data_IF_504465207965
#
_entry.id   IF_504465207965
#
_cell.length_a   1.000
_cell.length_b   1.000
_cell.length_c   1.000
_cell.angle_alpha   90.00
_cell.angle_beta   90.00
_cell.angle_gamma   90.00
#
_symmetry.space_group_name_H-M   'P 1'
#
loop_
_entity.id
_entity.type
_entity.pdbx_description
1 polymer ?
#
# COMPACT_ATOMS: atom_id res chain seq x y z
N UNK A 1 62.06 23.58 -5.65
CA UNK A 1 60.54 23.10 -5.60
C UNK A 1 59.76 23.21 -4.54
N UNK A 2 58.46 23.36 -5.14
CA UNK A 2 57.34 23.72 -3.73
C UNK A 2 56.53 22.60 -3.41
N UNK A 3 56.27 22.27 -2.47
CA UNK A 3 54.52 21.93 -1.60
C UNK A 3 54.95 20.54 -1.77
N UNK A 4 54.12 20.00 -0.73
CA UNK A 4 53.33 20.26 0.46
C UNK A 4 53.56 19.48 1.37
N UNK A 5 53.25 20.02 2.74
CA UNK A 5 52.89 19.12 4.02
C UNK A 5 51.76 18.98 4.23
N UNK A 6 51.65 17.69 5.03
CA UNK A 6 50.40 16.61 4.99
C UNK A 6 50.05 17.07 6.55
N UNK A 7 49.17 18.33 6.76
CA UNK A 7 48.50 18.58 8.19
C UNK A 7 47.27 17.65 8.28
N UNK A 8 47.50 17.00 9.49
CA UNK A 8 46.15 16.23 9.70
C UNK A 8 46.00 17.57 10.82
N UNK A 9 44.10 17.31 10.67
CA UNK A 9 42.91 18.14 10.53
C UNK A 9 42.05 17.40 11.72
N UNK A 10 42.57 17.55 12.90
CA UNK A 10 41.97 17.17 14.11
C UNK A 10 40.91 18.49 13.73
N UNK A 11 40.06 18.46 14.04
CA UNK A 11 38.60 19.19 14.29
C UNK A 11 37.88 18.13 15.46
N UNK A 12 37.56 18.49 16.71
CA UNK A 12 36.99 19.00 17.58
C UNK A 12 36.81 20.82 17.68
N UNK A 13 34.74 20.64 17.37
CA UNK A 13 34.00 21.76 17.99
C UNK A 13 32.78 21.46 18.03
N UNK A 14 32.15 21.34 18.92
CA UNK A 14 30.62 21.55 19.07
C UNK A 14 29.51 21.43 18.39
N UNK A 15 28.30 20.66 19.03
CA UNK A 15 27.56 20.53 18.94
C UNK A 15 26.26 21.44 18.52
N UNK A 16 26.24 21.74 17.09
CA UNK A 16 24.66 21.77 16.26
C UNK A 16 23.79 21.33 15.49
N UNK A 17 22.78 21.15 15.59
CA UNK A 17 21.83 20.36 15.30
C UNK A 17 21.88 19.46 13.88
N UNK A 18 22.55 18.39 13.74
CA UNK A 18 22.67 17.82 12.79
C UNK A 18 21.41 16.92 11.96
N UNK A 19 20.40 17.50 12.39
CA UNK A 19 18.88 16.79 12.36
C UNK A 19 18.39 17.35 11.05
N UNK A 20 18.45 18.22 10.05
CA UNK A 20 17.53 18.29 8.70
C UNK A 20 18.42 18.17 7.74
N UNK A 21 19.29 17.21 7.28
CA UNK A 21 20.00 17.11 5.81
C UNK A 21 20.15 16.12 5.44
N UNK A 22 19.74 14.89 5.64
CA UNK A 22 19.30 13.30 5.39
C UNK A 22 18.15 12.92 4.37
N UNK A 23 16.80 13.68 4.69
CA UNK A 23 15.82 13.66 3.50
C UNK A 23 15.82 14.50 2.77
N UNK A 24 15.74 14.31 1.35
CA UNK A 24 15.93 15.33 0.18
C UNK A 24 17.35 15.80 -0.34
N UNK A 25 17.99 14.89 -0.82
CA UNK A 25 19.41 15.36 -2.10
C UNK A 25 18.29 14.80 -3.29
N UNK A 26 17.51 15.67 -4.15
CA UNK A 26 16.89 15.65 -5.48
C UNK A 26 18.11 15.32 -6.01
N UNK A 27 19.44 14.46 -6.25
CA UNK A 27 20.90 13.85 -6.44
C UNK A 27 20.47 12.95 -6.41
N UNK A 28 19.84 12.28 -5.18
CA UNK A 28 20.47 10.45 -4.78
C UNK A 28 19.09 9.46 -4.77
N UNK A 29 18.17 10.18 -5.23
CA UNK A 29 16.97 9.46 -5.37
C UNK A 29 16.09 9.19 -3.68
N UNK A 30 14.95 7.84 -4.25
CA UNK A 30 14.56 7.33 -2.83
C UNK A 30 15.47 6.19 -2.49
N UNK A 31 14.99 5.87 -0.70
CA UNK A 31 16.00 4.47 -0.71
C UNK A 31 15.18 3.57 -1.31
N UNK A 32 16.26 2.47 -1.44
CA UNK A 32 15.78 1.03 -2.09
C UNK A 32 15.75 0.49 -0.87
N UNK A 33 14.94 -0.45 -0.76
CA UNK A 33 14.63 -1.66 0.52
C UNK A 33 15.95 -1.92 0.72
N UNK A 34 17.13 -1.93 0.64
CA UNK A 34 18.03 -2.38 0.85
C UNK A 34 19.19 -1.31 1.89
N UNK A 35 18.72 -0.39 0.91
CA UNK A 35 19.62 1.06 2.18
C UNK A 35 18.52 1.04 3.04
N UNK A 36 17.31 0.63 3.39
CA UNK A 36 16.42 0.92 4.12
C UNK A 36 16.75 0.35 5.16
N UNK A 37 17.15 -1.49 5.20
CA UNK A 37 16.86 -2.56 5.81
C UNK A 37 18.60 -2.54 6.21
N UNK A 38 19.46 -1.37 5.55
CA UNK A 38 21.00 -1.18 6.27
C UNK A 38 20.74 0.04 7.10
N UNK A 39 20.26 0.75 7.27
CA UNK A 39 19.53 1.95 8.23
C UNK A 39 18.75 1.66 9.21
N UNK A 40 17.85 0.62 8.80
CA UNK A 40 17.65 -0.13 10.32
C UNK A 40 18.60 -1.06 11.17
N UNK A 41 19.25 -1.21 10.54
CA UNK A 41 20.44 -1.85 11.84
C UNK A 41 21.38 -1.31 11.85
N UNK A 42 21.90 -0.03 11.65
CA UNK A 42 22.75 0.99 12.47
C UNK A 42 21.64 1.61 13.08
N UNK A 43 20.50 1.70 12.96
CA UNK A 43 19.77 2.61 14.66
C UNK A 43 19.46 1.29 15.46
N UNK A 44 19.68 0.14 15.26
CA UNK A 44 19.85 -1.44 16.28
C UNK A 44 20.91 -1.14 16.73
N UNK A 45 22.18 -1.27 16.10
CA UNK A 45 23.45 -1.35 16.77
C UNK A 45 23.28 0.24 17.47
N UNK A 46 23.50 0.99 17.14
CA UNK A 46 22.95 2.40 18.29
C UNK A 46 22.43 2.90 19.21
N UNK A 47 21.40 1.58 19.18
CA UNK A 47 20.33 1.32 20.33
C UNK A 47 20.23 0.43 21.15
N UNK A 48 21.77 -0.25 21.51
CA UNK A 48 21.64 -1.26 22.09
C UNK A 48 20.94 -1.55 23.66
N UNK A 49 19.93 -2.51 23.30
CA UNK A 49 19.02 -3.02 24.70
C UNK A 49 17.32 -2.88 24.25
N UNK A 50 17.38 -1.80 23.41
CA UNK A 50 16.49 -1.19 23.00
C UNK A 50 15.67 -2.02 21.27
N UNK A 51 16.57 -2.03 20.49
CA UNK A 51 16.18 -2.14 19.08
C UNK A 51 16.96 -3.41 18.70
N UNK A 52 16.46 -4.59 18.22
CA UNK A 52 16.77 -5.48 17.24
C UNK A 52 16.59 -5.38 15.97
N UNK A 53 16.94 -6.15 14.57
CA UNK A 53 16.47 -6.05 13.58
C UNK A 53 15.94 -7.68 13.24
N UNK A 54 14.94 -7.67 12.48
CA UNK A 54 14.91 -9.37 12.17
C UNK A 54 14.10 -9.12 10.88
N UNK A 55 14.63 -10.50 10.21
CA UNK A 55 13.30 -10.79 8.83
C UNK A 55 12.26 -11.33 9.32
N UNK A 56 10.90 -11.35 8.76
CA UNK A 56 9.72 -11.56 9.07
C UNK A 56 9.15 -12.93 7.79
N UNK A 57 10.40 -12.77 6.94
CA UNK A 57 9.45 -13.69 5.64
C UNK A 57 10.54 -13.34 4.69
N UNK A 58 10.41 -13.75 3.74
CA UNK A 58 11.09 -13.61 2.31
C UNK A 58 10.09 -13.62 1.48
N UNK A 59 10.10 -12.24 0.33
CA UNK A 59 9.02 -12.82 -0.62
C UNK A 59 9.51 -13.78 -1.49
N UNK A 60 8.43 -13.63 -2.62
CA UNK A 60 8.61 -15.02 -3.51
C UNK A 60 9.75 -15.24 -4.70
N UNK A 61 10.93 -14.01 -4.46
CA UNK A 61 11.28 -13.79 -5.54
C UNK A 61 10.67 -13.44 -7.15
N UNK A 62 11.89 -12.84 -8.25
CA UNK A 62 11.35 -12.51 -9.23
C UNK A 62 12.48 -13.55 -10.15
N UNK A 63 11.46 -13.61 -11.72
CA UNK A 63 12.78 -14.32 -12.75
C UNK A 63 14.37 -13.72 -13.00
N UNK A 64 15.06 -14.00 -12.32
CA UNK A 64 16.31 -13.31 -12.32
C UNK A 64 16.52 -13.00 -11.27
N UNK A 65 15.96 -13.00 -10.42
CA UNK A 65 16.41 -11.99 -8.67
C UNK A 65 15.93 -13.05 -7.17
N UNK A 66 16.57 -13.06 -6.79
CA UNK A 66 16.62 -13.91 -5.50
C UNK A 66 15.17 -13.69 -4.59
N UNK A 67 15.07 -13.97 -3.37
CA UNK A 67 13.87 -13.51 -2.79
C UNK A 67 14.46 -12.17 -1.98
N UNK A 68 13.71 -11.03 -1.65
CA UNK A 68 14.45 -10.12 -0.82
C UNK A 68 13.45 -10.99 0.93
N UNK A 69 14.29 -10.51 1.62
CA UNK A 69 13.76 -10.42 3.31
C UNK A 69 13.28 -8.93 3.54
N UNK A 70 11.91 -9.42 4.12
CA UNK A 70 10.85 -8.52 4.41
C UNK A 70 11.44 -8.29 6.01
N UNK A 71 11.76 -7.14 6.09
CA UNK A 71 12.97 -6.55 7.03
C UNK A 71 11.94 -5.80 8.14
N UNK A 72 12.23 -5.83 9.50
CA UNK A 72 11.42 -5.48 11.06
C UNK A 72 12.36 -5.21 11.55
N UNK A 73 12.31 -3.73 12.46
CA UNK A 73 12.80 -3.57 13.42
C UNK A 73 11.88 -3.67 14.37
N UNK A 74 12.19 -4.36 15.96
CA UNK A 74 11.29 -4.02 16.77
C UNK A 74 12.20 -3.41 18.09
N UNK A 75 11.25 -2.51 18.48
CA UNK A 75 12.00 -1.55 19.33
C UNK A 75 10.86 -1.43 20.70
N UNK A 76 11.85 -1.95 22.11
CA UNK A 76 10.87 -2.01 23.48
C UNK A 76 12.31 -2.25 24.32
N UNK A 77 12.15 -1.64 25.37
CA UNK A 77 12.99 -2.06 26.80
C UNK A 77 13.70 -3.54 26.56
N UNK A 78 14.64 -4.08 26.57
CA UNK A 78 15.49 -5.18 26.79
C UNK A 78 15.00 -6.44 25.12
N UNK A 79 15.01 -5.54 24.18
CA UNK A 79 14.43 -5.79 23.03
C UNK A 79 14.64 -7.16 22.46
N UNK A 80 13.99 -8.48 22.67
CA UNK A 80 14.23 -9.76 21.65
C UNK A 80 13.19 -10.14 20.92
N UNK A 81 13.37 -10.50 20.05
CA UNK A 81 12.81 -11.24 18.99
C UNK A 81 11.79 -12.92 19.62
N UNK A 82 12.42 -13.37 20.81
CA UNK A 82 12.27 -15.26 21.40
C UNK A 82 11.51 -15.05 22.53
N UNK A 83 11.58 -13.57 23.42
CA UNK A 83 11.05 -12.97 25.02
C UNK A 83 10.71 -11.54 24.35
N UNK A 84 9.01 -11.90 24.32
CA UNK A 84 8.26 -10.47 24.62
C UNK A 84 7.82 -10.31 25.82
N UNK A 85 8.48 -10.66 27.04
CA UNK A 85 8.17 -10.57 28.28
C UNK A 85 6.48 -10.48 28.54
N UNK A 86 5.52 -10.70 27.88
CA UNK A 86 4.34 -10.83 27.78
C UNK A 86 3.47 -9.46 27.37
N UNK A 87 4.32 -8.57 26.74
CA UNK A 87 4.25 -7.20 26.47
C UNK A 87 3.57 -7.29 25.46
N UNK A 88 2.19 -6.31 24.98
CA UNK A 88 1.39 -5.91 24.01
C UNK A 88 2.43 -5.61 22.82
N UNK A 89 2.10 -6.00 21.85
CA UNK A 89 3.04 -5.19 20.55
C UNK A 89 1.69 -4.60 19.63
N UNK A 90 2.53 -3.82 19.08
CA UNK A 90 1.87 -2.72 17.89
C UNK A 90 2.71 -3.26 16.86
N UNK A 91 2.46 -2.92 15.96
CA UNK A 91 3.03 -3.31 14.44
C UNK A 91 2.57 -1.93 13.41
N UNK A 92 3.57 -1.76 12.57
CA UNK A 92 3.28 -0.89 11.92
C UNK A 92 4.03 -0.67 10.57
N UNK A 93 3.35 -0.95 9.32
CA UNK A 93 3.94 -1.28 8.38
C UNK A 93 3.51 0.29 7.30
N UNK A 94 4.69 0.19 6.74
CA UNK A 94 4.83 1.42 5.10
C UNK A 94 4.66 0.14 4.07
N UNK A 95 4.91 1.01 2.90
CA UNK A 95 5.20 0.51 1.38
C UNK A 95 4.35 -1.31 1.62
N UNK A 96 3.59 -1.57 2.15
CA UNK A 96 2.70 -2.67 1.42
C UNK A 96 2.20 -2.87 0.01
N UNK A 97 1.81 -1.39 -0.73
CA UNK A 97 1.89 -0.75 -2.10
C UNK A 97 3.23 -0.50 -2.66
N UNK A 98 4.24 -0.98 -3.65
CA UNK A 98 5.15 -0.67 -4.16
C UNK A 98 5.53 0.99 -4.60
N UNK A 99 4.22 1.73 -4.82
CA UNK A 99 4.38 3.26 -5.57
C UNK A 99 3.93 3.97 -4.50
N UNK A 100 3.63 3.63 -2.99
CA UNK A 100 3.63 4.65 -1.71
C UNK A 100 4.79 4.91 -1.16
N UNK A 101 5.79 5.73 -1.56
CA UNK A 101 7.19 6.25 -1.64
C UNK A 101 7.48 6.77 -0.57
N UNK A 102 6.32 7.29 -0.13
CA UNK A 102 6.78 7.97 1.32
C UNK A 102 6.26 7.64 2.49
N UNK A 103 6.13 6.67 2.71
CA UNK A 103 5.00 5.78 4.21
C UNK A 103 5.99 4.67 4.54
N UNK A 104 7.74 4.56 3.64
CA UNK A 104 8.94 3.74 4.65
C UNK A 104 9.41 4.91 5.26
N UNK A 105 9.68 6.06 4.55
CA UNK A 105 10.43 7.14 5.30
C UNK A 105 9.49 7.97 6.59
N UNK A 106 8.14 7.90 6.69
CA UNK A 106 7.41 7.54 7.63
C UNK A 106 7.30 6.87 9.09
N UNK A 107 7.82 5.36 8.63
CA UNK A 107 8.07 4.53 9.18
C UNK A 107 9.63 4.80 9.87
N UNK A 108 10.26 5.53 8.87
CA UNK A 108 11.80 5.46 9.75
C UNK A 108 11.80 6.67 10.75
N UNK A 109 11.10 7.41 10.34
CA UNK A 109 10.79 8.67 11.09
C UNK A 109 10.61 8.02 12.82
N UNK A 110 9.46 7.83 12.70
CA UNK A 110 8.64 7.01 14.23
C UNK A 110 9.74 6.27 14.75
N UNK A 111 10.74 5.36 13.68
CA UNK A 111 11.61 4.20 14.48
C UNK A 111 12.76 5.45 15.48
N UNK A 112 12.82 6.54 14.58
CA UNK A 112 14.04 7.30 15.12
C UNK A 112 13.36 8.15 16.07
N UNK A 113 12.80 8.96 16.22
CA UNK A 113 11.85 9.75 17.36
C UNK A 113 11.49 8.27 17.99
N UNK A 114 11.62 7.13 18.35
CA UNK A 114 11.40 6.13 19.50
C UNK A 114 12.32 6.04 20.43
N UNK A 115 13.36 5.76 19.46
CA UNK A 115 14.48 5.55 19.70
C UNK A 115 15.41 6.79 20.41
N UNK A 116 15.10 7.83 20.00
CA UNK A 116 16.16 9.34 20.12
C UNK A 116 15.21 9.60 21.80
N UNK A 117 14.00 8.95 21.75
CA UNK A 117 13.45 9.39 23.11
C UNK A 117 13.31 8.58 24.38
N UNK A 118 13.50 7.37 23.85
CA UNK A 118 13.88 6.06 24.78
C UNK A 118 14.31 6.44 26.19
N UNK A 119 14.49 7.21 26.26
CA UNK A 119 14.96 7.80 27.84
C UNK A 119 14.48 8.94 28.36
N UNK A 120 13.46 9.61 27.43
CA UNK A 120 12.46 11.17 27.72
C UNK A 120 11.46 10.36 28.32
N UNK A 121 11.45 10.45 29.91
CA UNK A 121 10.59 10.27 31.09
C UNK A 121 8.74 11.56 31.13
N UNK A 122 9.58 13.17 30.45
CA UNK A 122 8.43 14.00 30.03
C UNK A 122 7.83 13.37 29.43
N UNK A 123 6.35 13.67 29.31
CA UNK A 123 5.16 13.80 28.59
C UNK A 123 5.79 13.90 27.67
N UNK A 124 5.16 13.41 25.95
CA UNK A 124 5.47 13.19 25.04
C UNK A 124 4.72 14.68 24.30
N UNK A 125 5.19 15.46 23.19
CA UNK A 125 4.78 16.51 22.82
C UNK A 125 4.64 16.63 21.58
N UNK A 126 4.18 17.32 20.75
CA UNK A 126 3.87 17.12 19.26
C UNK A 126 4.73 18.30 18.86
N UNK A 127 5.40 18.39 17.46
CA UNK A 127 6.57 19.03 17.08
C UNK A 127 6.33 20.73 16.92
N UNK A 128 4.66 20.97 17.69
CA UNK A 128 4.36 22.47 18.39
C UNK A 128 4.96 22.63 19.50
N UNK A 129 5.24 21.40 20.32
CA UNK A 129 5.68 21.83 21.56
C UNK A 129 4.48 21.49 22.68
N UNK A 130 3.49 21.34 22.30
CA UNK A 130 1.78 20.96 22.30
C UNK A 130 1.91 19.67 23.60
N UNK A 131 1.45 19.15 24.26
CA UNK A 131 1.39 17.90 25.36
C UNK A 131 0.31 17.20 24.01
N UNK A 132 0.58 16.08 23.39
CA UNK A 132 -0.25 15.28 22.50
C UNK A 132 -1.42 14.49 23.85
N UNK A 133 -1.48 15.20 24.55
CA UNK A 133 -2.87 14.60 26.06
C UNK A 133 -3.35 16.35 26.16
N UNK A 134 -3.15 17.19 25.51
CA UNK A 134 -3.73 18.82 25.79
C UNK A 134 -5.07 18.40 24.87
N UNK A 135 -5.86 19.14 26.14
CA UNK A 135 -7.58 19.22 25.49
C UNK A 135 -8.52 18.05 26.26
N UNK A 136 -7.75 17.07 27.21
CA UNK A 136 -7.87 16.00 28.22
C UNK A 136 -8.78 17.18 29.03
N UNK A 137 -10.20 17.22 28.44
CA UNK A 137 -11.31 17.48 29.46
C UNK A 137 -11.93 19.01 29.54
N UNK A 138 -11.86 19.89 28.26
CA UNK A 138 -12.63 20.93 27.77
C UNK A 138 -13.43 20.75 26.61
N UNK A 139 -14.60 20.13 26.75
CA UNK A 139 -15.30 20.41 25.77
C UNK A 139 -16.87 19.67 25.94
N UNK A 140 -17.85 19.78 26.74
CA UNK A 140 -19.04 19.45 26.54
C UNK A 140 -19.78 19.49 25.45
N UNK A 141 -19.66 18.45 24.68
CA UNK A 141 -20.11 18.02 23.44
C UNK A 141 -19.64 17.64 22.25
N UNK A 142 -18.08 17.14 23.00
CA UNK A 142 -17.36 16.81 21.41
C UNK A 142 -16.57 15.54 21.76
N UNK A 143 -16.92 14.50 21.37
CA UNK A 143 -16.89 12.75 21.19
C UNK A 143 -15.54 12.05 21.82
N UNK A 144 -14.58 12.62 21.90
CA UNK A 144 -13.12 12.49 21.71
C UNK A 144 -12.44 12.11 22.77
N UNK A 145 -13.41 11.56 24.13
CA UNK A 145 -12.69 11.18 25.29
C UNK A 145 -11.94 10.28 25.44
N UNK A 146 -10.95 9.72 24.72
CA UNK A 146 -9.88 8.79 24.72
C UNK A 146 -8.75 9.47 24.92
N UNK A 147 -7.91 9.30 26.50
CA UNK A 147 -6.71 10.05 26.44
C UNK A 147 -5.79 8.98 26.83
N UNK A 148 -4.79 9.03 26.09
CA UNK A 148 -3.52 7.97 26.21
C UNK A 148 -2.91 7.99 27.32
N UNK A 149 -2.82 7.06 28.08
CA UNK A 149 -2.40 6.55 29.50
C UNK A 149 -0.93 6.70 29.63
N UNK A 150 -0.70 6.07 28.44
CA UNK A 150 0.81 6.17 28.04
C UNK A 150 1.28 7.93 27.74
N UNK A 151 1.61 8.62 28.18
CA UNK A 151 2.22 9.85 27.54
C UNK A 151 3.66 10.04 27.76
N UNK A 152 4.78 9.02 27.62
CA UNK A 152 5.99 9.48 27.63
C UNK A 152 6.73 7.94 26.80
N UNK A 153 7.64 8.50 26.40
CA UNK A 153 8.28 7.75 25.10
C UNK A 153 8.84 6.39 26.21
N UNK A 154 9.36 6.69 26.82
CA UNK A 154 10.39 5.93 28.14
C UNK A 154 9.24 4.78 28.64
N UNK A 155 7.91 5.61 28.98
CA UNK A 155 7.05 4.30 29.63
C UNK A 155 6.51 3.56 28.79
N UNK A 156 5.97 4.21 27.19
CA UNK A 156 5.52 3.62 26.65
C UNK A 156 6.62 2.04 25.47
N UNK A 157 8.09 2.19 25.74
CA UNK A 157 8.65 1.52 25.85
C UNK A 157 8.75 0.28 26.77
N UNK A 158 8.95 0.75 27.70
CA UNK A 158 9.18 -0.14 28.98
C UNK A 158 7.75 -1.23 29.02
N UNK A 159 6.63 -1.00 27.91
CA UNK A 159 5.10 -1.44 28.38
C UNK A 159 4.56 -1.96 27.40
N UNK A 160 4.75 -1.57 26.13
CA UNK A 160 4.70 -2.43 25.15
C UNK A 160 5.90 -2.96 24.19
N UNK A 161 5.51 -3.31 22.98
CA UNK A 161 6.77 -3.66 21.85
C UNK A 161 6.43 -2.99 20.76
N UNK A 162 7.11 -2.36 19.91
CA UNK A 162 7.01 -1.78 18.67
C UNK A 162 7.63 -2.32 17.57
N UNK A 163 6.82 -3.37 16.62
CA UNK A 163 7.72 -3.71 15.50
C UNK A 163 7.01 -2.77 14.37
N UNK A 164 8.09 -2.46 13.46
CA UNK A 164 7.88 -1.49 12.22
C UNK A 164 8.80 -1.99 10.60
N UNK A 165 8.14 -2.18 10.11
CA UNK A 165 8.26 -2.55 8.90
C UNK A 165 7.77 -1.64 7.61
N UNK A 166 9.21 -1.02 7.60
CA UNK A 166 9.16 0.18 6.81
C UNK A 166 8.68 -0.30 5.11
N UNK A 167 8.88 -1.49 4.48
CA UNK A 167 9.22 -1.71 3.68
C UNK A 167 8.16 -3.46 3.48
N UNK A 168 7.14 -2.98 3.20
CA UNK A 168 6.70 -4.58 3.57
C UNK A 168 6.61 -5.49 1.93
N UNK A 169 6.21 -4.73 1.04
CA UNK A 169 6.25 -5.13 -0.40
C UNK A 169 7.97 -4.80 -1.11
N UNK A 170 9.02 -5.49 -0.50
CA UNK A 170 10.11 -5.21 -0.81
C UNK A 170 10.90 -5.17 -2.63
N UNK A 171 10.17 -6.20 -3.07
CA UNK A 171 10.14 -6.52 -4.64
C UNK A 171 9.39 -5.48 -5.53
N UNK A 172 8.15 -5.27 -5.22
CA UNK A 172 7.43 -4.26 -5.56
C UNK A 172 7.67 -2.45 -5.35
N UNK A 173 8.11 -2.71 -4.26
CA UNK A 173 8.63 -1.69 -3.94
C UNK A 173 10.26 -0.81 -4.63
N UNK A 174 10.87 -1.55 -4.69
CA UNK A 174 12.51 -1.20 -5.84
C UNK A 174 11.83 -1.65 -7.52
N UNK A 175 11.39 -2.05 -7.65
CA UNK A 175 10.68 -1.89 -8.89
C UNK A 175 10.38 -1.05 -9.18
N UNK A 176 9.24 -0.29 -8.56
CA UNK A 176 8.18 0.52 -8.83
C UNK A 176 9.38 2.10 -9.05
N UNK A 177 10.43 1.90 -8.45
CA UNK A 177 11.58 2.85 -8.61
C UNK A 177 12.15 2.99 -9.71
N UNK A 178 12.35 2.13 -10.26
CA UNK A 178 12.90 1.41 -11.82
C UNK A 178 11.96 2.54 -12.85
N UNK A 179 12.81 3.07 -14.03
CA UNK A 179 11.92 3.62 -15.24
C UNK A 179 10.18 3.28 -15.54
N UNK A 180 10.77 1.51 -16.09
CA UNK A 180 9.41 0.64 -16.14
C UNK A 180 8.24 0.77 -15.23
N UNK A 181 8.95 0.81 -13.78
CA UNK A 181 7.79 0.24 -12.83
C UNK A 181 7.38 1.78 -12.03
N UNK A 182 7.86 3.22 -12.28
CA UNK A 182 7.37 4.53 -12.28
C UNK A 182 6.25 4.24 -13.69
N UNK A 183 6.34 3.90 -14.84
CA UNK A 183 5.47 3.71 -16.24
C UNK A 183 4.55 3.30 -15.85
N UNK A 184 4.67 2.35 -15.00
CA UNK A 184 3.22 0.98 -14.91
C UNK A 184 1.98 1.86 -14.60
N UNK A 185 1.04 1.58 -14.69
CA UNK A 185 -0.60 1.73 -14.64
C UNK A 185 -0.91 3.43 -15.20
N UNK A 186 -0.33 3.57 -16.01
CA UNK A 186 -0.47 4.88 -16.46
C UNK A 186 0.54 6.08 -15.83
N UNK A 187 1.39 6.10 -15.10
CA UNK A 187 2.54 6.65 -14.22
C UNK A 187 1.69 6.95 -12.91
N UNK A 188 0.66 6.30 -12.65
CA UNK A 188 1.00 5.74 -11.46
C UNK A 188 1.41 5.15 -10.61
N UNK A 189 2.39 4.18 -11.49
CA UNK A 189 3.91 3.61 -10.63
C UNK A 189 3.05 2.05 -9.96
N UNK A 190 4.09 1.18 -10.14
CA UNK A 190 4.21 -0.18 -9.65
C UNK A 190 3.33 -0.74 -8.18
N UNK A 191 2.61 -0.64 -8.35
CA UNK A 191 1.50 -1.19 -6.80
C UNK A 191 1.91 -2.94 -6.33
N UNK A 192 1.27 -3.38 -7.06
CA UNK A 192 1.64 -4.73 -6.75
C UNK A 192 2.90 -5.75 -6.28
N UNK A 193 3.04 -7.04 -5.38
CA UNK A 193 4.36 -7.10 -5.23
C UNK A 193 4.82 -7.67 -6.69
N UNK A 194 5.98 -8.83 -6.57
CA UNK A 194 6.21 -9.10 -8.49
C UNK A 194 6.19 -10.82 -8.29
N UNK A 195 5.73 -11.19 -7.68
CA UNK A 195 5.45 -12.56 -7.48
C UNK A 195 5.04 -12.90 -9.20
N UNK A 196 5.96 -13.83 -9.73
CA UNK A 196 5.11 -14.08 -11.33
C UNK A 196 4.17 -14.99 -10.65
N UNK A 197 2.71 -14.41 -11.68
CA UNK A 197 1.71 -15.24 -11.58
C UNK A 197 1.70 -16.76 -12.45
N UNK A 198 2.07 -18.18 -12.21
CA UNK A 198 1.81 -18.91 -13.36
C UNK A 198 0.81 -18.72 -14.33
N UNK A 199 1.84 -19.44 -15.62
CA UNK A 199 1.12 -18.74 -16.69
C UNK A 199 -0.07 -19.56 -16.73
N UNK A 200 -0.96 -20.36 -16.60
CA UNK A 200 -2.19 -20.77 -16.14
C UNK A 200 -2.62 -21.74 -17.42
N UNK A 201 -3.49 -22.29 -17.98
CA UNK A 201 -4.43 -22.68 -18.86
C UNK A 201 -4.90 -21.23 -19.28
N UNK A 202 -4.77 -20.69 -20.94
CA UNK A 202 -5.08 -19.66 -21.14
C UNK A 202 -6.77 -19.65 -20.89
N UNK A 203 -7.31 -20.07 -19.58
CA UNK A 203 -8.61 -20.00 -19.62
C UNK A 203 -9.06 -18.56 -19.42
N UNK A 204 -9.41 -18.08 -20.15
CA UNK A 204 -9.92 -16.33 -19.98
C UNK A 204 -11.22 -16.93 -19.15
N UNK A 205 -11.19 -16.08 -18.31
CA UNK A 205 -12.48 -16.33 -16.83
C UNK A 205 -13.45 -14.82 -17.09
N UNK A 206 -14.68 -14.99 -17.61
CA UNK A 206 -15.15 -13.89 -17.80
C UNK A 206 -16.51 -14.10 -16.93
N UNK A 207 -16.73 -12.95 -16.04
CA UNK A 207 -17.47 -12.32 -15.45
C UNK A 207 -18.88 -11.73 -16.12
N UNK A 208 -20.13 -11.74 -15.57
CA UNK A 208 -21.18 -11.11 -15.13
C UNK A 208 -21.42 -9.70 -14.55
N UNK A 209 -22.23 -8.71 -15.35
CA UNK A 209 -22.63 -7.48 -14.29
C UNK A 209 -22.56 -7.71 -12.79
N UNK A 210 -23.21 -9.16 -12.14
CA UNK A 210 -23.63 -9.41 -10.61
C UNK A 210 -22.44 -9.93 -10.38
N UNK A 211 -21.02 -10.37 -10.93
CA UNK A 211 -20.15 -10.61 -10.53
C UNK A 211 -20.09 -12.48 -10.72
N UNK A 212 -21.05 -12.96 -10.96
CA UNK A 212 -21.03 -14.63 -11.51
C UNK A 212 -20.03 -14.73 -12.94
N UNK A 213 -19.23 -16.30 -13.22
CA UNK A 213 -18.78 -16.19 -13.60
C UNK A 213 -19.57 -17.13 -14.89
N UNK A 214 -19.44 -16.30 -16.41
CA UNK A 214 -19.89 -17.01 -17.81
C UNK A 214 -19.15 -18.63 -17.46
N UNK A 215 -19.97 -19.82 -17.66
CA UNK A 215 -19.52 -21.44 -18.36
C UNK A 215 -18.67 -21.12 -19.44
N UNK A 216 -18.95 -20.17 -20.28
CA UNK A 216 -18.39 -19.61 -21.82
C UNK A 216 -18.91 -18.16 -22.18
N UNK A 217 -18.28 -17.18 -22.37
CA UNK A 217 -18.85 -16.12 -22.87
C UNK A 217 -19.64 -15.79 -24.33
N UNK A 218 -20.96 -14.84 -23.82
CA UNK A 218 -21.92 -15.04 -25.29
C UNK A 218 -21.03 -15.01 -26.49
N UNK A 219 -21.29 -15.65 -27.62
CA UNK A 219 -20.53 -15.53 -29.22
C UNK A 219 -21.01 -14.22 -29.74
N UNK A 220 -21.44 -13.77 -29.50
CA UNK A 220 -21.22 -11.88 -29.91
C UNK A 220 -20.65 -11.00 -28.59
N UNK A 221 -20.09 -11.47 -27.49
CA UNK A 221 -19.39 -10.31 -26.58
C UNK A 221 -17.98 -10.20 -26.86
N UNK A 222 -17.90 -8.67 -26.40
CA UNK A 222 -16.60 -8.63 -26.19
C UNK A 222 -15.86 -8.63 -25.40
N UNK A 223 -14.78 -9.35 -25.41
CA UNK A 223 -14.12 -9.48 -24.34
C UNK A 223 -13.24 -7.74 -23.64
N UNK A 224 -13.55 -7.35 -22.81
CA UNK A 224 -12.63 -5.91 -22.12
C UNK A 224 -11.47 -6.33 -21.36
N UNK A 225 -10.72 -6.17 -21.26
CA UNK A 225 -9.32 -5.51 -20.58
C UNK A 225 -8.76 -4.24 -20.47
N UNK A 226 -8.50 -4.13 -19.58
CA UNK A 226 -6.50 -3.20 -19.63
C UNK A 226 -5.68 -4.09 -20.45
N UNK A 227 -4.86 -3.65 -20.93
CA UNK A 227 -4.19 -3.82 -22.32
C UNK A 227 -3.00 -2.42 -22.14
N UNK A 228 -1.59 -2.94 -22.37
CA UNK A 228 -0.67 -1.94 -23.06
C UNK A 228 -1.26 -2.03 -24.12
N UNK A 229 -0.88 -0.42 -24.99
CA UNK A 229 -0.30 -0.18 -25.72
C UNK A 229 1.06 0.30 -26.36
N UNK A 230 1.68 -0.20 -26.80
CA UNK A 230 2.83 -0.24 -27.53
C UNK A 230 3.03 0.88 -28.65
N UNK A 231 3.01 2.20 -28.33
CA UNK A 231 3.31 3.45 -29.35
C UNK A 231 4.54 3.36 -29.78
N UNK A 232 5.15 2.52 -30.67
CA UNK A 232 6.32 2.40 -31.31
C UNK A 232 6.61 3.21 -32.60
N UNK A 233 6.56 4.53 -32.45
CA UNK A 233 7.03 5.77 -33.60
C UNK A 233 8.49 5.99 -33.16
N UNK A 234 9.58 4.83 -34.10
CA UNK A 234 10.50 5.30 -34.57
C UNK A 234 11.20 5.47 -32.73
N UNK A 235 11.99 4.14 -32.53
CA UNK A 235 12.99 3.56 -32.28
C UNK A 235 13.48 4.50 -31.08
N UNK A 236 12.84 5.24 -29.91
CA UNK A 236 13.01 5.51 -28.73
C UNK A 236 12.30 5.16 -27.54
N UNK A 237 12.45 5.66 -26.20
CA UNK A 237 12.50 4.90 -24.95
C UNK A 237 10.55 4.62 -25.28
N UNK A 238 10.15 3.09 -24.43
CA UNK A 238 8.85 2.88 -24.96
C UNK A 238 7.49 4.37 -24.17
N UNK A 239 7.04 4.83 -24.55
CA UNK A 239 6.03 5.20 -23.86
C UNK A 239 4.53 4.40 -23.91
N UNK A 240 4.52 3.53 -22.78
CA UNK A 240 3.39 3.01 -22.71
C UNK A 240 2.43 3.28 -22.27
N UNK A 241 1.45 3.49 -23.03
CA UNK A 241 0.26 3.52 -23.00
C UNK A 241 -1.25 2.55 -22.74
N UNK A 242 -1.55 2.28 -21.58
CA UNK A 242 -2.80 1.54 -21.77
C UNK A 242 -3.73 2.06 -21.77
N UNK A 243 -4.60 0.85 -22.79
CA UNK A 243 -5.78 0.96 -23.57
C UNK A 243 -6.81 0.22 -22.92
N UNK A 244 -7.91 0.66 -23.37
CA UNK A 244 -9.21 -0.61 -22.82
C UNK A 244 -9.42 -1.24 -24.32
N UNK A 245 -9.00 -2.45 -24.59
CA UNK A 245 -8.73 -3.67 -25.78
C UNK A 245 -10.03 -4.45 -24.92
N UNK A 246 -11.45 -3.69 -26.23
CA UNK A 246 -12.62 -5.34 -26.31
C UNK A 246 -12.27 -5.88 -27.65
N UNK A 247 -12.07 -7.00 -27.24
CA UNK A 247 -12.06 -8.16 -28.03
C UNK A 247 -13.14 -9.01 -28.77
N UNK A 248 -13.63 -9.40 -29.82
CA UNK A 248 -14.61 -10.46 -30.00
C UNK A 248 -14.49 -11.75 -29.29
N UNK A 249 -15.23 -12.10 -29.02
CA UNK A 249 -14.66 -13.22 -28.38
C UNK A 249 -14.34 -14.96 -29.88
N UNK A 250 -14.71 -13.88 -31.21
CA UNK A 250 -13.45 -14.71 -32.83
C UNK A 250 -12.31 -14.12 -32.55
N UNK A 251 -12.39 -13.31 -32.02
CA UNK A 251 -11.02 -12.72 -32.09
C UNK A 251 -10.56 -11.72 -33.50
N UNK A 252 -11.92 -11.56 -33.95
CA UNK A 252 -11.38 -10.59 -35.15
C UNK A 252 -11.78 -9.61 -35.27
N UNK A 253 -12.65 -8.83 -33.98
CA UNK A 253 -12.85 -7.73 -33.84
C UNK A 253 -12.56 -6.95 -32.73
N UNK A 254 -11.90 -6.04 -32.65
CA UNK A 254 -11.40 -5.25 -31.88
C UNK A 254 -11.20 -3.83 -31.54
N UNK A 255 -11.74 -3.53 -30.43
CA UNK A 255 -12.53 -1.79 -30.57
C UNK A 255 -11.26 -1.66 -29.14
N UNK A 256 -10.53 -0.37 -29.77
CA UNK A 256 -9.95 0.51 -28.84
C UNK A 256 -10.68 1.73 -28.21
N UNK A 257 -10.15 1.86 -26.88
CA UNK A 257 -11.00 2.75 -26.49
C UNK A 257 -10.05 4.02 -25.97
N UNK A 258 -9.83 4.75 -26.92
CA UNK A 258 -9.03 5.91 -26.78
C UNK A 258 -8.63 6.73 -25.63
N UNK A 259 -7.68 7.09 -24.42
CA UNK A 259 -8.07 7.69 -23.72
C UNK A 259 -8.06 8.86 -23.13
N UNK A 260 -8.91 9.62 -23.71
CA UNK A 260 -9.69 10.70 -23.93
C UNK A 260 -10.28 11.32 -22.54
N UNK A 261 -10.57 10.16 -21.63
CA UNK A 261 -11.14 10.07 -20.32
C UNK A 261 -9.81 10.05 -19.24
N UNK A 262 -9.31 11.64 -19.05
CA UNK A 262 -8.63 11.88 -18.01
C UNK A 262 -8.92 11.42 -16.46
N UNK A 263 -8.98 9.92 -16.38
CA UNK A 263 -10.24 8.89 -15.43
C UNK A 263 -9.46 8.01 -15.02
N UNK A 264 -9.58 8.35 -13.52
CA UNK A 264 -8.73 7.20 -12.45
C UNK A 264 -9.42 5.89 -13.45
N UNK A 265 -8.54 5.38 -13.15
CA UNK A 265 -8.66 3.55 -13.45
C UNK A 265 -10.08 3.07 -12.76
N UNK A 266 -10.42 3.46 -11.40
CA UNK A 266 -11.54 3.23 -11.04
C UNK A 266 -12.84 3.97 -12.26
N UNK A 267 -13.02 5.29 -13.03
CA UNK A 267 -14.05 6.06 -14.25
C UNK A 267 -13.97 4.83 -15.19
N UNK A 268 -12.91 4.37 -15.59
CA UNK A 268 -12.92 3.78 -16.56
C UNK A 268 -13.10 2.16 -16.36
N UNK A 269 -13.07 1.44 -15.58
CA UNK A 269 -13.53 0.57 -15.16
C UNK A 269 -15.13 0.12 -14.84
N UNK A 270 -15.41 1.61 -13.95
CA UNK A 270 -16.69 1.75 -14.02
C UNK A 270 -17.28 2.14 -15.58
N UNK A 271 -17.02 2.75 -16.72
CA UNK A 271 -17.48 2.77 -17.98
C UNK A 271 -17.49 1.46 -18.65
N UNK A 272 -16.98 0.29 -18.50
CA UNK A 272 -17.05 -1.11 -18.97
C UNK A 272 -18.03 -1.70 -18.32
N UNK A 273 -17.48 -1.67 -16.82
CA UNK A 273 -18.66 -2.63 -15.62
C UNK A 273 -20.17 -2.17 -15.75
N UNK A 274 -19.82 -1.08 -15.80
CA UNK A 274 -21.50 0.21 -15.98
C UNK A 274 -21.70 0.04 -17.26
N UNK A 275 -21.03 -0.06 -18.37
CA UNK A 275 -21.78 -0.35 -19.71
C UNK A 275 -22.47 -0.87 -19.87
N UNK A 276 -23.55 -0.12 -20.62
CA UNK A 276 -25.04 -0.81 -20.89
C UNK A 276 -25.17 -1.07 -22.28
N UNK A 277 -23.93 -1.23 -22.72
CA UNK A 277 -23.78 -2.26 -23.98
C UNK A 277 -23.89 -4.28 -23.28
N UNK A 278 -24.70 -4.68 -23.66
CA UNK A 278 -24.85 -6.08 -23.26
C UNK A 278 -24.19 -6.81 -23.79
N UNK A 279 -23.05 -6.62 -24.69
CA UNK A 279 -22.40 -7.67 -25.43
C UNK A 279 -20.92 -7.37 -24.89
N UNK A 280 -20.82 -6.40 -23.86
CA UNK A 280 -19.16 -6.15 -23.02
C UNK A 280 -19.09 -6.81 -21.90
N UNK A 281 -18.18 -7.93 -21.82
CA UNK A 281 -17.96 -8.19 -20.50
C UNK A 281 -16.70 -8.23 -20.04
N UNK A 282 -16.06 -8.42 -18.66
CA UNK A 282 -15.15 -8.15 -17.89
C UNK A 282 -14.34 -9.60 -18.03
N UNK A 283 -13.02 -9.78 -18.60
CA UNK A 283 -12.33 -10.79 -18.61
C UNK A 283 -11.09 -11.23 -18.15
N UNK A 284 -11.28 -11.90 -17.00
CA UNK A 284 -9.30 -12.24 -16.33
C UNK A 284 -8.89 -13.03 -17.18
N UNK A 285 -7.54 -13.05 -17.44
CA UNK A 285 -6.47 -14.04 -17.94
C UNK A 285 -5.07 -13.86 -17.23
N UNK A 286 -4.80 -14.90 -17.18
CA UNK A 286 -3.01 -15.31 -16.65
C UNK A 286 -2.16 -14.36 -17.46
N UNK A 287 -2.10 -13.80 -18.28
CA UNK A 287 -1.62 -13.25 -19.09
C UNK A 287 -2.21 -11.74 -19.47
N UNK A 288 -0.82 -10.57 -19.31
CA UNK A 288 -0.98 -9.35 -20.27
C UNK A 288 -1.13 -9.23 -21.27
N UNK A 289 -2.26 -8.84 -22.04
CA UNK A 289 -1.98 -8.57 -23.64
C UNK A 289 -1.91 -7.56 -23.76
N UNK A 290 -0.77 -7.67 -25.23
CA UNK A 290 0.49 -5.82 -25.45
C UNK A 290 -0.10 -5.90 -26.49
N UNK A 291 -0.52 -4.75 -27.33
CA UNK A 291 -0.81 -4.43 -28.69
C UNK A 291 0.34 -3.39 -29.30
N UNK A 292 0.33 -3.55 -30.73
CA UNK A 292 1.49 -3.19 -31.46
C UNK A 292 1.02 -1.99 -32.28
N UNK A 293 1.29 -1.14 -32.70
CA UNK A 293 1.31 -0.09 -33.82
C UNK A 293 1.54 -0.64 -35.19
N UNK A 294 0.96 -0.43 -36.13
CA UNK A 294 1.72 -0.67 -37.96
C UNK A 294 1.14 0.33 -38.34
N UNK A 295 1.73 1.80 -38.75
CA UNK A 295 1.18 2.85 -39.42
C UNK A 295 1.08 1.86 -40.86
N UNK A 296 0.04 2.26 -41.76
CA UNK A 296 0.10 2.00 -43.35
C UNK A 296 -0.08 3.68 -43.88
N UNK A 297 1.08 3.91 -43.99
CA UNK A 297 1.79 5.16 -44.89
C UNK A 297 0.83 4.85 -46.21
N UNK A 298 -0.10 5.77 -46.66
CA UNK A 298 -1.16 6.09 -47.46
C UNK A 298 -1.10 7.66 -47.82
N UNK A 299 -0.24 8.53 -48.86
CA UNK A 299 -0.24 9.66 -48.86
C UNK A 299 -1.10 11.01 -49.14
N UNK A 300 -2.37 10.47 -48.23
CA UNK A 300 -3.69 11.57 -48.32
C UNK A 300 -4.51 11.41 -47.25
N UNK A 301 -4.39 12.48 -46.24
CA UNK A 301 -5.30 13.38 -45.54
C UNK A 301 -6.19 12.56 -44.96
N UNK A 302 -6.28 11.44 -44.71
CA UNK A 302 -6.96 10.80 -43.86
C UNK A 302 -6.52 9.56 -43.22
N UNK A 303 -6.17 10.16 -41.74
CA UNK A 303 -5.67 9.33 -40.80
C UNK A 303 -7.03 8.85 -40.12
N UNK A 304 -7.33 7.43 -40.95
CA UNK A 304 -8.27 6.86 -40.58
C UNK A 304 -7.97 5.51 -39.29
N UNK A 305 -9.11 5.51 -38.17
CA UNK A 305 -8.57 4.87 -37.27
C UNK A 305 -7.60 3.61 -36.85
N UNK A 306 -6.66 3.78 -35.88
CA UNK A 306 -5.99 3.14 -35.40
C UNK A 306 -6.70 1.45 -35.65
N UNK A 307 -6.03 0.67 -36.18
CA UNK A 307 -6.26 -0.79 -35.96
C UNK A 307 -5.34 -1.65 -35.15
N UNK A 308 -5.51 -1.79 -34.50
CA UNK A 308 -4.75 -3.23 -33.42
C UNK A 308 -4.37 -4.54 -34.11
N UNK A 309 -3.13 -4.86 -34.43
CA UNK A 309 -2.64 -6.14 -35.34
C UNK A 309 -3.37 -6.97 -34.94
N UNK A 310 -3.64 -8.10 -35.31
CA UNK A 310 -4.26 -9.19 -34.40
C UNK A 310 -3.71 -10.27 -33.78
N UNK A 311 -2.42 -9.75 -34.21
CA UNK A 311 -1.02 -10.44 -33.17
C UNK A 311 -0.57 -9.28 -32.03
N UNK A 312 -1.26 -9.13 -30.96
CA UNK A 312 -0.94 -8.89 -29.85
C UNK A 312 0.11 -9.92 -29.41
N UNK A 313 0.45 -9.76 -28.41
CA UNK A 313 1.47 -10.75 -28.02
C UNK A 313 1.29 -11.35 -26.49
N UNK A 314 1.48 -12.11 -25.45
CA UNK A 314 0.45 -12.73 -24.27
C UNK A 314 2.01 -12.41 -23.25
N UNK A 315 2.16 -11.52 -22.59
CA UNK A 315 2.77 -11.54 -21.43
C UNK A 315 2.36 -12.31 -20.25
N UNK A 316 3.41 -12.83 -19.43
CA UNK A 316 3.13 -13.14 -17.98
C UNK A 316 2.69 -12.38 -16.94
N UNK A 317 1.35 -12.59 -16.77
CA UNK A 317 0.96 -11.42 -15.59
C UNK A 317 2.26 -11.19 -14.46
N UNK A 318 2.16 -10.10 -13.71
CA UNK A 318 3.00 -9.94 -12.09
C UNK A 318 2.32 -9.29 -11.31
N UNK A 319 2.43 -10.23 -9.93
CA UNK A 319 2.44 -9.54 -8.83
C UNK A 319 0.65 -9.39 -8.51
N UNK A 320 0.33 -9.48 -7.02
CA UNK A 320 -0.66 -9.60 -6.63
C UNK A 320 -0.68 -8.45 -5.62
N UNK A 321 -1.95 -7.65 -5.55
CA UNK A 321 -2.04 -6.53 -4.82
C UNK A 321 -2.06 -6.91 -3.03
N UNK A 322 -0.67 -7.16 -2.20
CA UNK A 322 -1.17 -7.69 -0.76
C UNK A 322 -2.45 -7.50 -0.34
N UNK A 323 -2.54 -5.93 -0.39
CA UNK A 323 -3.75 -5.28 0.68
C UNK A 323 -5.04 -5.79 -0.36
N UNK A 324 -4.80 -7.07 -0.77
CA UNK A 324 -6.17 -7.52 -1.20
C UNK A 324 -6.32 -8.98 -1.01
N UNK A 325 -5.19 -9.31 -0.48
CA UNK A 325 -5.11 -10.59 -0.41
C UNK A 325 -4.87 -11.18 1.08
N UNK A 326 -5.75 -10.79 1.96
CA UNK A 326 -5.95 -11.30 3.29
C UNK A 326 -7.57 -11.67 3.31
N UNK A 327 -7.28 -12.99 4.46
CA UNK A 327 -8.63 -13.84 4.46
C UNK A 327 -9.87 -13.67 4.79
N UNK A 328 -10.10 -12.30 5.58
CA UNK A 328 -11.17 -12.18 5.85
C UNK A 328 -12.40 -10.70 4.64
N UNK A 329 -13.57 -11.62 4.56
CA UNK A 329 -14.26 -11.36 3.34
C UNK A 329 -13.02 -11.20 2.12
N UNK A 330 -12.54 -12.17 1.67
CA UNK A 330 -10.97 -11.85 0.68
C UNK A 330 -12.09 -12.12 -0.62
N UNK A 331 -13.00 -12.92 -1.05
CA UNK A 331 -13.81 -12.96 -2.03
C UNK A 331 -15.52 -12.98 -1.55
N UNK A 332 -16.10 -11.64 -1.45
CA UNK A 332 -17.42 -11.86 -1.82
C UNK A 332 -17.87 -11.36 -2.82
N UNK A 333 -18.85 -12.33 -3.11
CA UNK A 333 -19.36 -12.36 -4.29
C UNK A 333 -20.92 -11.62 -4.23
N UNK A 334 -21.46 -10.78 -3.43
CA UNK A 334 -22.69 -10.87 -2.66
C UNK A 334 -23.31 -9.67 -2.98
N UNK A 335 -24.10 -8.74 -4.00
CA UNK A 335 -25.05 -7.34 -3.81
C UNK A 335 -23.99 -6.10 -3.55
N UNK A 336 -22.62 -6.02 -3.68
CA UNK A 336 -21.85 -4.66 -3.76
C UNK A 336 -21.60 -4.08 -5.34
N UNK A 337 -22.72 -2.60 -5.55
CA UNK A 337 -22.34 -2.63 -6.41
C UNK A 337 -21.00 -1.71 -7.05
N UNK A 338 -20.21 -1.81 -6.39
CA UNK A 338 -18.91 -1.64 -6.50
C UNK A 338 -17.71 -2.71 -6.52
N UNK A 339 -17.28 -3.13 -7.52
CA UNK A 339 -16.69 -4.39 -8.15
C UNK A 339 -15.17 -4.07 -7.88
N UNK A 340 -14.72 -2.97 -8.30
CA UNK A 340 -13.87 -2.39 -8.72
C UNK A 340 -12.58 -2.71 -8.37
N UNK A 341 -12.92 -2.88 -6.77
CA UNK A 341 -11.57 -2.80 -5.85
C UNK A 341 -11.06 -4.11 -5.66
N UNK A 342 -11.97 -5.48 -6.04
CA UNK A 342 -11.94 -6.71 -5.59
C UNK A 342 -11.55 -7.41 -7.02
N UNK A 343 -10.46 -7.32 -8.15
CA UNK A 343 -10.40 -7.63 -9.71
C UNK A 343 -9.54 -9.42 -9.22
N UNK A 344 -10.32 -10.20 -9.87
CA UNK A 344 -9.63 -11.14 -9.99
C UNK A 344 -9.20 -11.47 -11.17
N UNK A 345 -8.57 -9.83 -11.97
CA UNK A 345 -7.95 -10.66 -13.44
C UNK A 345 -6.42 -10.16 -12.69
N UNK A 346 -5.21 -11.25 -13.03
CA UNK A 346 -3.99 -10.92 -12.89
C UNK A 346 -3.19 -9.69 -13.59
N UNK A 347 -3.70 -9.13 -14.33
CA UNK A 347 -3.41 -7.89 -15.23
C UNK A 347 -3.67 -6.75 -14.17
N UNK A 348 -4.23 -6.53 -13.32
CA UNK A 348 -4.39 -5.38 -12.60
C UNK A 348 -3.99 -5.28 -11.59
N UNK A 349 -3.61 -3.67 -11.26
CA UNK A 349 -2.44 -3.41 -10.09
C UNK A 349 -3.71 -3.69 -8.74
N UNK A 350 -4.94 -4.07 -8.61
CA UNK A 350 -5.55 -4.40 -7.54
C UNK A 350 -5.71 -6.05 -7.54
N UNK A 351 -5.12 -6.92 -8.55
CA UNK A 351 -5.32 -8.30 -8.36
C UNK A 351 -5.32 -8.78 -7.12
N UNK A 352 -6.02 -9.15 -6.46
CA UNK A 352 -6.36 -10.17 -5.16
C UNK A 352 -5.76 -11.34 -4.92
N UNK A 353 -5.15 -12.09 -5.75
CA UNK A 353 -4.35 -13.13 -5.78
C UNK A 353 -5.20 -14.37 -6.24
N UNK A 354 -4.07 -15.25 -6.39
CA UNK A 354 -5.34 -16.65 -6.76
C UNK A 354 -6.16 -17.34 -5.81
N UNK A 355 -5.55 -17.20 -4.54
CA UNK A 355 -6.34 -17.45 -2.86
C UNK A 355 -6.18 -16.41 -2.00
N UNK A 356 -6.52 -16.56 -1.03
CA UNK A 356 -6.10 -15.76 0.50
C UNK A 356 -5.05 -16.20 1.02
N UNK A 357 -4.24 -15.45 1.65
CA UNK A 357 -2.83 -15.35 1.85
C UNK A 357 -2.37 -16.38 0.43
N UNK A 358 -2.66 -16.14 -0.69
CA UNK A 358 -1.98 -16.66 -1.34
C UNK A 358 -0.27 -16.43 -1.42
N UNK A 359 -0.01 -15.07 -0.92
CA UNK A 359 1.49 -14.33 -1.42
C UNK A 359 2.39 -14.69 0.20
N UNK A 360 3.33 -14.72 -0.24
CA UNK A 360 4.34 -14.91 0.94
C UNK A 360 4.59 -13.93 1.62
N UNK A 361 4.11 -12.19 1.29
CA UNK A 361 4.38 -11.51 2.31
C UNK A 361 3.00 -10.99 3.34
N UNK A 362 1.95 -11.94 2.63
CA UNK A 362 0.95 -12.20 3.85
C UNK A 362 0.82 -12.76 4.57
N UNK A 363 1.07 -14.06 4.23
CA UNK A 363 1.94 -15.63 5.21
C UNK A 363 2.91 -15.20 6.38
N UNK A 364 3.72 -14.19 6.03
CA UNK A 364 4.92 -13.63 6.59
C UNK A 364 4.30 -12.56 8.18
N UNK A 365 3.22 -12.04 7.57
CA UNK A 365 2.37 -10.89 8.43
C UNK A 365 1.53 -11.90 9.37
N UNK A 366 0.77 -13.37 8.81
CA UNK A 366 0.02 -14.01 9.39
C UNK A 366 0.87 -14.60 10.57
N UNK A 367 2.48 -14.91 9.93
CA UNK A 367 2.88 -15.87 11.35
C UNK A 367 3.49 -14.96 12.18
N UNK A 368 3.75 -13.89 12.08
CA UNK A 368 4.72 -12.87 12.91
C UNK A 368 3.11 -13.14 14.10
N UNK A 369 1.88 -12.14 12.98
CA UNK A 369 0.64 -12.21 14.22
C UNK A 369 0.60 -13.23 15.52
N UNK A 370 0.42 -14.54 14.76
CA UNK A 370 0.18 -15.63 15.39
C UNK A 370 1.67 -15.80 16.71
N UNK A 371 2.57 -15.54 16.07
CA UNK A 371 3.70 -15.51 17.06
C UNK A 371 3.74 -14.83 18.58
N UNK A 372 2.55 -13.73 18.63
CA UNK A 372 3.16 -12.12 19.05
C UNK A 372 1.78 -12.24 19.71
N UNK A 373 1.72 -11.66 21.00
CA UNK A 373 0.59 -10.39 21.10
C UNK A 373 0.21 -9.36 21.07
N UNK A 374 0.16 -9.20 19.86
CA UNK A 374 -0.35 -8.29 18.72
C UNK A 374 -1.90 -7.59 18.95
N UNK A 375 -1.82 -6.05 19.62
CA UNK A 375 -3.30 -5.40 19.92
C UNK A 375 -3.50 -4.32 19.15
N UNK A 376 -2.38 -3.90 18.47
CA UNK A 376 -2.95 -3.05 17.50
C UNK A 376 -1.60 -3.10 15.83
N UNK A 377 -2.13 -2.42 14.82
CA UNK A 377 -1.78 -2.48 13.68
C UNK A 377 -1.93 -1.43 12.98
N UNK A 378 -1.00 -0.60 12.12
CA UNK A 378 -0.95 0.86 11.96
C UNK A 378 -0.50 0.65 10.34
N UNK A 379 -1.45 0.53 9.77
CA UNK A 379 -0.61 0.32 7.92
C UNK A 379 -0.69 1.53 7.09
N UNK A 380 0.50 2.34 7.06
CA UNK A 380 0.56 3.40 6.40
C UNK A 380 0.28 3.53 4.83
N UNK A 381 -0.19 4.29 4.30
CA UNK A 381 -0.38 4.54 2.60
C UNK A 381 -0.66 5.61 2.04
N UNK A 382 -0.37 6.24 1.27
CA UNK A 382 -0.17 7.58 0.37
C UNK A 382 -1.48 7.55 -0.62
N UNK A 383 -1.25 8.97 -0.94
CA UNK A 383 -2.40 9.36 -2.11
C UNK A 383 -3.29 10.26 -1.27
N UNK A 384 -3.63 10.56 -0.16
CA UNK A 384 -4.85 11.08 0.76
C UNK A 384 -4.48 11.54 2.01
N UNK A 385 -5.39 12.47 2.34
CA UNK A 385 -5.54 12.93 3.63
C UNK A 385 -6.44 12.02 4.73
N UNK A 386 -6.59 10.28 4.99
CA UNK A 386 -7.35 9.63 5.51
C UNK A 386 -6.91 8.96 6.38
N UNK A 387 -7.74 8.79 8.01
CA UNK A 387 -7.23 7.77 9.03
C UNK A 387 -8.56 6.98 8.98
N UNK A 388 -7.82 5.70 8.85
CA UNK A 388 -8.93 4.63 7.80
C UNK A 388 -9.13 3.50 8.95
N UNK A 389 -10.44 3.11 9.42
CA UNK A 389 -11.18 2.02 10.51
C UNK A 389 -11.61 1.20 9.88
N UNK A 390 -12.17 -0.14 10.26
CA UNK A 390 -13.03 -1.43 9.83
C UNK A 390 -14.38 -0.60 9.63
N UNK A 391 -14.89 -1.22 8.94
CA UNK A 391 -15.06 -2.40 7.66
C UNK A 391 -14.71 -1.71 6.63
N UNK A 392 -13.17 -1.99 5.47
CA UNK A 392 -13.45 -1.44 4.10
C UNK A 392 -14.18 -1.91 3.23
N UNK A 393 -14.46 -3.61 3.93
CA UNK A 393 -15.58 -4.62 2.72
C UNK A 393 -17.01 -3.91 2.58
N UNK A 394 -17.40 -3.04 3.70
CA UNK A 394 -18.73 -2.55 2.96
C UNK A 394 -19.21 -1.26 3.94
N UNK A 395 -19.79 -0.36 3.26
CA UNK A 395 -19.91 1.14 3.82
C UNK A 395 -21.32 1.43 4.87
N UNK A 396 -22.16 -0.40 5.16
CA UNK A 396 -23.48 -0.55 5.88
C UNK A 396 -22.61 -1.06 6.76
N UNK A 397 -21.85 -1.87 7.14
CA UNK A 397 -21.32 -2.93 8.45
C UNK A 397 -20.59 -1.83 9.45
N UNK A 398 -20.62 -2.16 10.82
CA UNK A 398 -19.78 -1.28 11.55
C UNK A 398 -19.05 -2.40 12.72
N UNK A 399 -18.25 -1.88 12.91
CA UNK A 399 -16.97 -2.74 14.04
C UNK A 399 -17.80 -2.86 15.21
N UNK A 400 -18.07 -4.17 15.47
CA UNK A 400 -18.67 -4.14 16.64
C UNK A 400 -18.44 -5.65 17.23
N UNK A 401 -17.26 -6.21 17.60
CA UNK A 401 -17.14 -7.53 18.06
C UNK A 401 -16.72 -7.26 20.09
N UNK A 402 -17.22 -5.74 20.54
CA UNK A 402 -16.83 -5.91 21.62
C UNK A 402 -15.49 -5.88 22.79
N UNK A 403 -14.38 -5.90 21.77
CA UNK A 403 -12.43 -6.13 21.85
C UNK A 403 -11.83 -4.96 22.62
N UNK A 404 -12.88 -3.79 22.02
CA UNK A 404 -12.11 -2.46 22.42
C UNK A 404 -12.55 -1.76 23.63
N UNK A 405 -13.69 -2.46 24.18
CA UNK A 405 -14.19 -2.31 25.31
C UNK A 405 -13.10 -1.37 26.56
N UNK A 406 -13.37 0.40 26.52
CA UNK A 406 -12.78 1.01 27.26
C UNK A 406 -13.65 1.02 28.56
N UNK A 407 -14.58 0.20 28.91
CA UNK A 407 -15.40 0.38 30.68
C UNK A 407 -16.07 1.33 29.89
N UNK A 408 -16.67 2.25 29.29
CA UNK A 408 -17.82 3.60 29.33
C UNK A 408 -18.77 2.84 28.62
N UNK A 409 -18.41 1.28 28.06
CA UNK A 409 -20.14 1.29 27.26
C UNK A 409 -19.60 1.19 25.78
N UNK A 410 -18.94 2.37 25.01
CA UNK A 410 -18.78 1.99 23.87
C UNK A 410 -18.75 0.93 22.95
N UNK A 411 -19.37 1.03 22.42
CA UNK A 411 -18.92 0.26 20.60
C UNK A 411 -17.68 0.56 20.36
N UNK A 412 -17.30 -0.39 20.11
CA UNK A 412 -15.90 -0.34 19.08
C UNK A 412 -15.87 0.57 17.98
N UNK A 413 -16.98 0.05 17.51
CA UNK A 413 -17.00 1.55 16.12
C UNK A 413 -17.34 2.91 16.95
N UNK A 414 -17.60 3.44 17.75
CA UNK A 414 -17.53 4.34 18.04
C UNK A 414 -15.81 4.77 19.33
N UNK A 415 -15.38 3.34 19.75
CA UNK A 415 -14.19 3.96 19.93
C UNK A 415 -12.82 4.08 18.49
N UNK A 416 -13.18 3.51 17.92
CA UNK A 416 -12.46 3.85 16.37
C UNK A 416 -12.28 4.91 15.99
N UNK A 417 -13.93 5.79 15.56
CA UNK A 417 -14.16 6.40 15.33
C UNK A 417 -13.43 7.93 15.60
N UNK A 418 -13.74 8.14 17.34
CA UNK A 418 -13.09 8.90 18.18
C UNK A 418 -11.27 8.57 18.27
N UNK A 419 -10.76 7.52 18.14
CA UNK A 419 -9.23 7.59 17.97
C UNK A 419 -9.03 8.06 17.03
N UNK A 420 -9.42 7.80 15.73
CA UNK A 420 -8.98 7.98 14.11
C UNK A 420 -9.47 9.83 13.84
N UNK A 421 -10.29 10.51 14.43
CA UNK A 421 -10.88 11.56 14.56
C UNK A 421 -9.30 12.45 15.51
N UNK A 422 -9.12 11.98 16.77
CA UNK A 422 -7.93 12.43 17.36
C UNK A 422 -6.68 11.98 16.44
N UNK A 423 -6.57 11.44 16.19
CA UNK A 423 -5.23 11.34 14.90
C UNK A 423 -5.41 11.84 14.30
N UNK A 424 -6.56 12.42 12.83
CA UNK A 424 -6.74 13.82 12.21
C UNK A 424 -6.42 14.95 12.29
N UNK A 425 -6.90 15.09 13.97
CA UNK A 425 -7.02 16.52 14.42
C UNK A 425 -5.65 17.11 14.86
N UNK A 426 -4.71 15.66 15.63
CA UNK A 426 -3.48 15.67 15.77
C UNK A 426 -2.78 15.89 14.50
N UNK A 427 -2.61 15.64 13.04
CA UNK A 427 -1.80 15.72 12.12
C UNK A 427 -2.47 17.14 11.63
N UNK A 428 -3.29 17.24 11.82
CA UNK A 428 -4.12 18.37 10.83
C UNK A 428 -3.27 19.94 12.16
N UNK A 429 -3.54 19.91 13.06
CA UNK A 429 -2.36 20.60 13.88
C UNK A 429 -1.44 21.36 12.89
N UNK A 430 -0.57 20.65 12.73
CA UNK A 430 0.57 20.23 11.58
C UNK A 430 0.48 21.07 10.32
N UNK A 431 -0.51 21.34 9.81
CA UNK A 431 -0.24 22.14 8.08
C UNK A 431 0.28 23.53 8.43
N UNK A 432 -0.21 23.58 9.50
CA UNK A 432 0.45 25.11 9.51
C UNK A 432 0.57 26.14 8.24
N UNK A 433 1.00 27.23 7.68
CA UNK A 433 0.71 27.60 6.29
C UNK A 433 1.23 26.43 4.93
N UNK A 434 1.81 25.42 5.37
CA UNK A 434 2.06 24.28 4.44
C UNK A 434 0.63 23.22 4.23
N UNK A 435 0.17 23.67 3.44
CA UNK A 435 -1.32 23.15 2.89
C UNK A 435 -0.98 21.51 2.58
N UNK A 436 0.35 20.86 2.10
CA UNK A 436 0.36 19.67 1.96
C UNK A 436 0.29 18.84 2.73
N UNK A 437 -0.15 18.77 4.16
CA UNK A 437 0.10 17.94 5.19
C UNK A 437 -1.21 18.59 6.09
N UNK A 438 -2.15 19.03 5.23
CA UNK A 438 -3.89 19.52 6.05
C UNK A 438 -5.34 18.67 5.34
N UNK A 439 -6.41 18.18 6.03
CA UNK A 439 -7.38 18.02 5.71
C UNK A 439 -7.50 16.75 5.66
N UNK A 440 -6.81 15.94 6.98
CA UNK A 440 -7.08 14.55 7.18
C UNK A 440 -8.15 14.42 7.94
N UNK A 441 -9.08 13.34 7.87
CA UNK A 441 -10.10 13.31 7.66
C UNK A 441 -10.71 11.86 8.53
N UNK A 442 -11.03 11.42 9.66
CA UNK A 442 -11.56 9.91 9.80
C UNK A 442 -12.46 9.29 9.04
N UNK A 443 -12.29 8.07 8.39
CA UNK A 443 -13.46 7.70 7.65
C UNK A 443 -13.66 5.91 7.80
N UNK A 444 -14.39 5.19 7.86
CA UNK A 444 -14.55 3.82 7.82
C UNK A 444 -14.02 3.27 6.54
N UNK A 445 -14.17 3.85 5.17
CA UNK A 445 -14.23 4.17 4.01
C UNK A 445 -13.47 5.02 3.07
N UNK A 446 -12.56 4.74 2.31
CA UNK A 446 -11.78 5.59 1.12
C UNK A 446 -13.19 6.88 0.42
N UNK A 447 -12.76 7.81 0.48
CA UNK A 447 -13.63 8.54 0.21
C UNK A 447 -15.14 8.69 0.67
N UNK A 448 -15.04 8.10 1.77
CA UNK A 448 -16.89 7.27 2.39
C UNK A 448 -17.26 6.49 1.82
N UNK A 449 -16.86 6.21 0.23
CA UNK A 449 -17.50 4.97 -0.29
C UNK A 449 -17.09 4.27 -0.96
N UNK A 450 -15.95 4.04 -0.81
CA UNK A 450 -15.08 2.89 -2.02
C UNK A 450 -14.50 1.83 -0.66
N UNK A 451 -15.05 0.58 -1.37
CA UNK A 451 -15.27 -0.45 -0.62
C UNK A 451 -13.99 -1.42 -0.91
N UNK A 452 -13.00 -1.76 -0.17
CA UNK A 452 -12.21 -3.14 0.14
C UNK A 452 -12.42 -4.27 0.51
N UNK A 453 -12.13 -4.82 -0.60
CA UNK A 453 -11.76 -6.47 0.02
C UNK A 453 -10.54 -7.47 0.50
N UNK A 454 -10.18 -8.39 1.31
CA UNK A 454 -9.21 -8.86 1.69
C UNK A 454 -8.11 -7.76 2.46
N UNK A 455 -8.32 -7.11 3.06
CA UNK A 455 -7.38 -5.86 3.30
C UNK A 455 -7.17 -6.03 4.57
N UNK A 456 -5.88 -5.56 5.00
CA UNK A 456 -5.57 -6.19 6.13
C UNK A 456 -6.13 -5.60 7.64
N UNK A 457 -6.21 -4.68 7.67
CA UNK A 457 -6.80 -3.93 8.60
C UNK A 457 -8.71 -4.53 8.72
N UNK A 458 -9.09 -4.76 8.00
CA UNK A 458 -10.41 -5.68 8.26
C UNK A 458 -10.58 -7.13 8.70
N UNK A 459 -9.46 -7.67 8.06
CA UNK A 459 -8.69 -9.17 8.69
C UNK A 459 -8.75 -8.76 10.06
N UNK A 460 -7.34 -8.29 10.54
CA UNK A 460 -6.98 -8.60 11.62
C UNK A 460 -7.93 -8.20 12.48
N UNK A 461 -8.86 -7.18 12.44
CA UNK A 461 -10.07 -6.83 13.32
C UNK A 461 -10.65 -7.79 13.21
N UNK A 462 -11.39 -8.33 12.53
CA UNK A 462 -12.51 -9.32 12.57
C UNK A 462 -11.75 -10.60 13.29
N UNK A 463 -10.97 -11.56 12.83
CA UNK A 463 -10.48 -12.58 12.98
C UNK A 463 -9.64 -12.74 14.21
N UNK A 464 -8.56 -11.55 14.07
CA UNK A 464 -7.79 -11.67 15.30
C UNK A 464 -7.96 -10.35 16.94
N UNK A 465 -8.96 -9.85 16.38
CA UNK A 465 -9.15 -9.05 17.77
C UNK A 465 -7.95 -7.81 17.90
N UNK A 466 -7.45 -7.45 16.77
CA UNK A 466 -6.62 -6.38 16.80
C UNK A 466 -6.83 -5.18 16.24
N UNK A 467 -6.89 -3.61 16.94
CA UNK A 467 -6.85 -2.75 16.62
C UNK A 467 -6.54 -2.16 15.74
N UNK A 468 -7.01 -2.29 14.11
CA UNK A 468 -6.39 -2.00 13.15
C UNK A 468 -6.26 -0.56 11.96
N UNK A 469 -5.67 0.32 12.02
CA UNK A 469 -5.88 1.35 11.19
C UNK A 469 -5.33 1.52 9.80
N UNK A 470 -5.49 2.16 8.87
CA UNK A 470 -4.98 3.04 7.46
C UNK A 470 -4.32 4.49 7.92
#
# INVERSE_FOLDING_TARGET
MKRIVITILVCSLWAGNALATWCESPRLGMKSSAMIRRYLNDLADNSSGYAKVRSIGTTSGTDGSPPKEITAILITENASWENDGGKPTVIITGAIHGNEWATPEVCLGIAEYLLDNKDNTAPARDARGELINSGAGTAAGETTGIIPRLNSISRLLKKIQVIIIPVYNPEGYDYSQTPEGKMSYYGAGWRPNRRRLAAGPQEEICYRQDGTVYPAPPADAEHCFLADYDDTASGGEVEEESVIVCESTDGKTLSLFKPSLSVASAEMFDAIYNSRDPRRVVCASGQRRVWKETWSGDDEDRVSLARARKEGYLRPAFGTDINRNFQYKWDVTNNQKHLFIRTRSPSSRMYRGPGAISEPESTAMERLIAGRNVVALIDYHAGSTQVLYPYAYSTRDRVNRNILADGTGRSDYEIFHAVSEKIAAILNRYGGDDKSISGYTAAQNYNGTSVGSGVARDCYYQTEGIAALN
#
